data_IF_638400347774
#
_entry.id   IF_638400347774
#
_cell.length_a   1.000
_cell.length_b   1.000
_cell.length_c   1.000
_cell.angle_alpha   90.00
_cell.angle_beta   90.00
_cell.angle_gamma   90.00
#
_symmetry.space_group_name_H-M   'P 1'
#
loop_
_entity.id
_entity.type
_entity.pdbx_description
1 polymer ?
#
# COMPACT_ATOMS: atom_id res chain seq x y z
N UNK A 1 -14.72 61.15 6.36
CA UNK A 1 -15.75 59.62 7.08
C UNK A 1 -15.39 58.27 6.16
N UNK A 2 -14.56 57.44 7.45
CA UNK A 2 -14.02 55.74 6.91
C UNK A 2 -15.35 55.28 6.58
N UNK A 3 -14.82 54.51 5.25
CA UNK A 3 -15.47 52.69 5.31
C UNK A 3 -14.62 52.05 5.06
N UNK A 4 -14.08 51.77 6.23
CA UNK A 4 -13.52 50.12 6.31
C UNK A 4 -14.29 48.86 5.70
N UNK A 5 -14.32 48.56 4.54
CA UNK A 5 -14.91 47.26 3.98
C UNK A 5 -13.90 46.14 4.78
N UNK A 6 -14.33 46.38 5.72
CA UNK A 6 -13.81 44.68 6.16
C UNK A 6 -14.79 43.50 5.56
N UNK A 7 -13.90 43.05 4.63
CA UNK A 7 -14.37 41.33 4.41
C UNK A 7 -14.32 40.81 5.40
N UNK A 8 -15.30 39.67 5.60
CA UNK A 8 -14.95 39.16 6.72
C UNK A 8 -14.06 38.16 6.48
N UNK A 9 -13.20 38.09 7.73
CA UNK A 9 -11.90 36.68 7.38
C UNK A 9 -12.32 35.55 7.45
N UNK A 10 -13.79 35.29 8.55
CA UNK A 10 -14.64 34.39 8.08
C UNK A 10 -14.55 33.09 6.61
N UNK A 11 -14.98 33.60 6.02
CA UNK A 11 -15.32 33.17 4.51
C UNK A 11 -13.96 32.68 3.72
N UNK A 12 -13.28 33.14 4.17
CA UNK A 12 -11.23 33.09 3.40
C UNK A 12 -10.82 31.54 3.64
N UNK A 13 -11.08 31.07 4.81
CA UNK A 13 -11.34 30.09 5.25
C UNK A 13 -11.63 28.65 5.20
N UNK A 14 -13.07 28.66 4.78
CA UNK A 14 -13.86 27.91 3.61
C UNK A 14 -13.83 27.30 2.55
N UNK A 15 -13.25 28.36 1.91
CA UNK A 15 -13.08 28.26 0.86
C UNK A 15 -11.33 27.56 0.53
N UNK A 16 -10.36 27.87 1.47
CA UNK A 16 -9.22 26.62 1.55
C UNK A 16 -8.91 25.36 2.47
N UNK A 17 -10.11 25.12 2.78
CA UNK A 17 -11.02 23.70 3.40
C UNK A 17 -11.33 22.80 2.21
N UNK A 18 -11.88 23.80 1.15
CA UNK A 18 -12.22 22.83 0.05
C UNK A 18 -11.45 22.13 -0.98
N UNK A 19 -10.23 22.70 -0.76
CA UNK A 19 -9.30 22.52 -1.72
C UNK A 19 -8.34 21.19 -1.53
N UNK A 20 -8.33 20.70 0.22
CA UNK A 20 -7.32 19.69 0.65
C UNK A 20 -8.03 18.58 0.46
N UNK A 21 -9.35 18.13 -0.05
CA UNK A 21 -9.65 16.80 -0.13
C UNK A 21 -9.47 16.13 -1.56
N UNK A 22 -8.97 16.92 -2.69
CA UNK A 22 -8.71 15.97 -3.84
C UNK A 22 -7.34 15.31 -3.87
N UNK A 23 -7.24 15.14 -3.06
CA UNK A 23 -5.49 14.28 -3.00
C UNK A 23 -5.95 12.53 -2.44
N UNK A 24 -6.51 11.65 -3.31
CA UNK A 24 -6.52 10.13 -1.78
C UNK A 24 -6.82 9.08 -2.77
N UNK A 25 -7.88 9.33 -3.92
CA UNK A 25 -8.41 8.31 -4.55
C UNK A 25 -7.66 8.02 -5.68
N UNK A 26 -7.23 6.63 -5.93
CA UNK A 26 -6.58 5.70 -6.97
C UNK A 26 -5.02 5.93 -7.12
N UNK A 27 -4.10 6.58 -6.23
CA UNK A 27 -2.30 6.22 -6.93
C UNK A 27 -2.03 5.18 -7.40
N UNK A 28 -2.66 4.25 -7.33
CA UNK A 28 -2.71 2.61 -7.86
C UNK A 28 -3.63 2.42 -9.05
N UNK A 29 -2.37 2.46 -10.18
CA UNK A 29 -3.66 2.14 -11.77
C UNK A 29 -2.29 0.55 -11.70
N UNK A 30 -3.27 0.07 -11.88
CA UNK A 30 -2.70 -1.40 -13.13
C UNK A 30 -3.08 -1.36 -14.75
N UNK A 31 -2.19 -1.47 -15.50
CA UNK A 31 -2.90 -1.06 -16.95
C UNK A 31 -3.75 0.00 -17.62
N UNK A 32 -3.45 1.28 -17.19
CA UNK A 32 -4.25 2.23 -16.78
C UNK A 32 -5.75 1.62 -16.25
N UNK A 33 -5.64 1.04 -15.23
CA UNK A 33 -7.26 0.74 -14.96
C UNK A 33 -6.78 0.65 -13.39
N UNK A 34 -7.81 1.44 -12.23
CA UNK A 34 -7.72 1.54 -10.74
C UNK A 34 -7.87 0.31 -10.05
N UNK A 35 -7.03 -0.14 -9.37
CA UNK A 35 -7.31 -0.88 -8.46
C UNK A 35 -8.55 -0.76 -7.38
N UNK A 36 -9.30 -1.78 -7.48
CA UNK A 36 -10.77 -1.10 -6.94
C UNK A 36 -10.22 -1.52 -5.03
N UNK A 37 -9.95 -0.71 -4.34
CA UNK A 37 -9.52 -0.50 -3.06
C UNK A 37 -11.08 -0.45 -2.62
N UNK A 38 -11.15 -0.76 -1.27
CA UNK A 38 -12.74 -0.48 -0.32
C UNK A 38 -11.78 0.56 0.66
N UNK A 39 -12.73 1.07 1.64
CA UNK A 39 -12.05 1.94 2.51
C UNK A 39 -11.20 2.03 3.88
N UNK A 40 -11.41 0.57 3.88
CA UNK A 40 -10.66 -0.44 4.90
C UNK A 40 -9.38 -0.48 4.28
N UNK A 41 -9.09 -1.32 3.34
CA UNK A 41 -8.23 -1.32 2.28
C UNK A 41 -7.39 -0.18 2.66
N UNK A 42 -7.79 0.74 1.73
CA UNK A 42 -6.66 2.44 1.95
C UNK A 42 -6.83 2.89 3.12
N UNK A 43 -7.77 2.59 4.03
CA UNK A 43 -6.79 3.20 5.62
C UNK A 43 -6.04 2.24 6.01
N UNK A 44 -5.75 1.00 5.84
CA UNK A 44 -4.66 0.04 6.10
C UNK A 44 -3.02 0.90 5.23
N UNK A 45 -3.49 1.39 4.36
CA UNK A 45 -2.62 1.27 3.37
C UNK A 45 -1.83 2.91 3.59
N UNK A 46 -2.95 3.58 4.10
CA UNK A 46 -2.54 4.74 4.52
C UNK A 46 -1.95 4.88 6.11
N UNK A 47 -1.91 4.07 7.05
CA UNK A 47 -1.31 3.94 8.13
C UNK A 47 -0.25 3.35 8.10
N UNK A 48 0.39 2.10 7.05
CA UNK A 48 1.38 1.42 6.74
C UNK A 48 2.15 2.34 6.39
N UNK A 49 1.73 3.76 5.29
CA UNK A 49 2.64 4.57 4.66
C UNK A 49 2.85 5.65 5.72
N UNK A 50 1.97 5.99 6.63
CA UNK A 50 2.52 6.99 7.59
C UNK A 50 3.32 6.48 8.54
N UNK A 51 3.70 5.27 9.08
CA UNK A 51 4.88 4.66 9.52
C UNK A 51 6.01 5.02 9.16
N UNK A 52 6.03 5.10 7.87
CA UNK A 52 7.10 5.96 7.46
C UNK A 52 7.36 7.14 6.65
N UNK A 53 6.28 8.05 7.24
CA UNK A 53 6.23 9.84 7.05
C UNK A 53 5.97 10.27 5.76
N UNK A 54 4.95 9.15 5.03
CA UNK A 54 4.92 8.99 3.38
C UNK A 54 3.27 8.96 3.50
N UNK A 55 2.67 9.62 2.28
CA UNK A 55 1.55 9.24 2.00
C UNK A 55 1.27 8.65 1.03
N UNK A 56 2.25 8.40 0.04
CA UNK A 56 2.51 7.52 -1.26
C UNK A 56 3.43 6.23 -1.39
N UNK A 57 3.04 5.61 -2.54
CA UNK A 57 4.45 4.64 -2.09
C UNK A 57 5.16 4.63 -3.17
N UNK A 58 4.97 6.18 -3.83
CA UNK A 58 5.86 6.07 -5.07
C UNK A 58 6.90 7.10 -4.13
N UNK A 59 6.89 7.65 -2.97
CA UNK A 59 7.88 8.67 -2.28
C UNK A 59 8.31 7.67 -1.21
N UNK A 60 8.03 6.32 -1.26
CA UNK A 60 8.83 5.26 0.21
C UNK A 60 9.84 5.08 -0.40
N UNK A 61 10.90 5.41 0.59
CA UNK A 61 12.11 4.85 0.29
C UNK A 61 12.44 3.27 0.04
N UNK A 62 13.39 2.61 -0.80
CA UNK A 62 13.82 1.75 -1.09
C UNK A 62 13.94 0.58 0.31
N UNK A 63 14.81 1.71 1.31
CA UNK A 63 15.10 0.88 2.71
C UNK A 63 13.98 0.57 3.71
N UNK A 64 13.00 1.35 2.81
CA UNK A 64 11.43 0.84 3.93
C UNK A 64 10.58 0.31 3.47
N UNK A 65 10.48 0.09 1.94
CA UNK A 65 9.96 -1.24 1.33
C UNK A 65 9.78 -2.49 2.22
N UNK A 66 10.19 -3.47 2.41
CA UNK A 66 10.23 -4.95 3.41
C UNK A 66 9.38 -3.92 4.43
N UNK A 67 9.69 -3.44 5.51
CA UNK A 67 8.72 -3.34 6.76
C UNK A 67 7.38 -2.17 6.35
N UNK A 68 7.33 -1.56 5.21
CA UNK A 68 5.89 -1.56 4.69
C UNK A 68 4.86 -2.48 4.02
N UNK A 69 5.82 -3.66 3.48
CA UNK A 69 5.02 -4.91 3.15
C UNK A 69 4.72 -5.84 4.08
N UNK A 70 5.65 -6.16 5.27
CA UNK A 70 5.32 -6.65 6.21
C UNK A 70 3.93 -5.89 7.34
N UNK A 71 4.01 -4.40 7.23
CA UNK A 71 2.85 -3.75 7.96
C UNK A 71 1.63 -4.52 6.95
N UNK A 72 1.62 -3.87 6.07
CA UNK A 72 0.42 -4.77 4.95
C UNK A 72 0.01 -5.91 5.01
N UNK A 73 1.06 -7.18 5.42
CA UNK A 73 0.70 -8.51 5.36
C UNK A 73 0.13 -8.82 6.57
N UNK A 74 0.34 -8.00 7.93
CA UNK A 74 0.22 -7.92 9.42
C UNK A 74 -1.59 -7.33 9.27
N UNK A 75 -1.42 -6.28 9.18
CA UNK A 75 -3.13 -5.04 8.70
C UNK A 75 -3.92 -6.00 8.05
N UNK A 76 -3.46 -6.60 7.07
CA UNK A 76 -4.73 -7.61 6.17
C UNK A 76 -4.93 -8.97 6.58
N UNK A 77 -3.87 -9.34 7.46
CA UNK A 77 -4.13 -10.81 8.44
C UNK A 77 -4.11 -11.79 6.99
N UNK A 78 -2.64 -11.37 6.67
CA UNK A 78 -2.27 -12.36 5.77
C UNK A 78 -0.61 -13.37 5.75
N UNK A 79 -0.50 -13.38 7.47
CA UNK A 79 -0.09 -14.41 7.71
C UNK A 79 -1.08 -15.11 8.62
N UNK A 80 0.09 -16.54 8.92
CA UNK A 80 -0.49 -17.57 9.44
C UNK A 80 -0.86 -17.23 10.93
N UNK A 81 -1.40 -17.76 11.64
CA UNK A 81 -1.94 -17.65 13.18
C UNK A 81 -0.57 -17.91 14.16
N UNK A 82 0.69 -18.14 13.56
CA UNK A 82 2.40 -18.10 14.10
C UNK A 82 2.65 -16.89 13.82
N UNK A 83 1.79 -16.11 13.12
CA UNK A 83 2.51 -14.53 12.52
C UNK A 83 3.30 -15.07 11.59
N UNK A 84 3.98 -15.94 11.30
CA UNK A 84 5.32 -16.81 11.04
C UNK A 84 5.32 -16.66 9.39
N UNK A 85 4.29 -17.22 8.70
CA UNK A 85 4.13 -17.27 7.30
C UNK A 85 3.78 -16.43 6.56
N UNK A 86 3.76 -16.25 5.25
CA UNK A 86 2.54 -15.64 4.24
C UNK A 86 1.32 -16.56 4.00
N UNK A 87 0.15 -16.34 4.14
CA UNK A 87 -0.92 -17.50 3.68
C UNK A 87 -0.89 -16.87 1.77
N UNK A 88 -0.30 -17.52 0.97
CA UNK A 88 -0.56 -17.44 0.01
C UNK A 88 -1.76 -17.20 -0.51
N UNK A 89 -2.61 -18.13 -0.03
CA UNK A 89 -3.63 -18.27 -0.80
C UNK A 89 -4.95 -16.83 -0.76
N UNK A 90 -4.75 -16.35 1.01
CA UNK A 90 -5.11 -15.11 0.96
C UNK A 90 -4.88 -14.02 0.42
N UNK A 91 -3.62 -13.47 -0.47
CA UNK A 91 -3.00 -12.93 -0.79
C UNK A 91 -3.23 -12.96 -2.16
N UNK A 92 -3.17 -14.32 -2.89
CA UNK A 92 -4.78 -13.90 -4.13
C UNK A 92 -5.49 -14.39 -4.40
N UNK A 93 -6.54 -14.30 -3.40
CA UNK A 93 -7.50 -14.16 -3.04
C UNK A 93 -8.15 -12.11 -3.24
N UNK A 94 -6.62 -11.61 -2.18
CA UNK A 94 -7.00 -10.13 -2.09
C UNK A 94 -6.72 -9.60 -3.87
N UNK A 95 -5.81 -10.05 -4.02
CA UNK A 95 -5.59 -9.87 -5.70
C UNK A 95 -6.87 -10.28 -6.77
N UNK A 96 -7.68 -11.00 -6.38
CA UNK A 96 -8.62 -11.05 -7.16
C UNK A 96 -9.55 -9.99 -6.83
N UNK A 97 -9.85 -9.11 -5.70
CA UNK A 97 -10.78 -8.93 -4.92
C UNK A 97 -10.46 -7.48 -5.91
N UNK A 98 -8.92 -7.13 -5.75
CA UNK A 98 -8.37 -6.02 -6.16
C UNK A 98 -7.71 -5.13 -7.61
N UNK A 99 -7.54 -6.77 -8.02
CA UNK A 99 -6.66 -6.04 -9.56
C UNK A 99 -7.99 -6.17 -10.65
N UNK A 100 -7.18 -5.26 -11.91
CA UNK A 100 -8.55 -5.45 -13.21
C UNK A 100 -7.26 -6.32 -13.55
N UNK A 101 -8.90 -7.36 -13.70
CA UNK A 101 -9.34 -8.63 -14.67
C UNK A 101 -7.64 -8.90 -15.80
N UNK A 102 -7.29 -7.99 -16.10
CA UNK A 102 -6.24 -8.13 -17.50
C UNK A 102 -4.63 -8.44 -16.24
N UNK A 103 -4.94 -7.92 -15.24
CA UNK A 103 -3.59 -8.03 -14.53
C UNK A 103 -3.55 -9.13 -13.32
N UNK A 104 -4.92 -9.89 -13.10
CA UNK A 104 -4.87 -10.97 -11.86
C UNK A 104 -3.97 -11.92 -12.45
N UNK A 105 -4.04 -12.77 -13.62
CA UNK A 105 -3.14 -13.67 -13.89
C UNK A 105 -1.55 -13.57 -14.09
N UNK A 106 -1.32 -12.10 -14.19
CA UNK A 106 0.41 -11.91 -14.45
C UNK A 106 1.04 -11.53 -12.71
N UNK A 107 -0.17 -11.12 -11.91
CA UNK A 107 0.40 -10.50 -10.61
C UNK A 107 0.29 -12.07 -9.70
N UNK A 108 -1.00 -12.96 -10.15
CA UNK A 108 -0.74 -13.95 -9.35
C UNK A 108 0.37 -15.12 -9.59
N UNK A 109 0.76 -15.10 -10.89
CA UNK A 109 2.14 -15.82 -11.41
C UNK A 109 3.53 -15.35 -11.14
N UNK A 110 3.35 -14.39 -10.73
CA UNK A 110 4.29 -13.32 -10.15
C UNK A 110 4.79 -13.50 -8.68
N UNK A 111 3.87 -13.08 -7.93
CA UNK A 111 3.64 -13.72 -6.67
C UNK A 111 4.17 -15.65 -6.35
N UNK A 112 3.28 -15.87 -7.16
CA UNK A 112 4.11 -17.46 -6.74
C UNK A 112 5.20 -17.80 -6.89
N UNK A 113 5.74 -17.10 -8.18
CA UNK A 113 7.08 -17.45 -8.66
C UNK A 113 7.99 -16.67 -7.24
N UNK A 114 8.06 -15.54 -6.77
CA UNK A 114 8.66 -14.68 -5.56
C UNK A 114 8.66 -15.63 -4.13
N UNK A 115 7.31 -16.11 -3.96
CA UNK A 115 7.46 -16.49 -2.96
C UNK A 115 7.79 -18.00 -2.97
N UNK A 116 7.96 -19.11 -4.14
CA UNK A 116 8.68 -20.36 -4.46
C UNK A 116 10.08 -19.89 -4.18
N UNK A 117 10.71 -18.50 -4.56
CA UNK A 117 12.00 -18.10 -5.04
C UNK A 117 12.89 -17.99 -3.69
N UNK A 118 11.74 -17.17 -2.74
CA UNK A 118 12.64 -16.79 -1.68
C UNK A 118 11.90 -16.58 -0.60
N UNK A 119 10.29 -17.33 -0.11
CA UNK A 119 9.62 -17.29 1.05
C UNK A 119 10.00 -18.43 1.96
N UNK A 120 10.78 -19.27 1.79
CA UNK A 120 11.70 -19.66 2.58
C UNK A 120 12.62 -19.13 3.62
N UNK A 121 12.99 -17.38 3.57
CA UNK A 121 14.23 -16.35 3.78
C UNK A 121 12.92 -16.18 4.94
N UNK A 122 11.63 -15.61 4.76
CA UNK A 122 10.61 -15.10 5.21
C UNK A 122 10.32 -15.32 6.80
N UNK A 123 10.70 -14.76 7.65
CA UNK A 123 10.98 -14.94 9.63
C UNK A 123 10.03 -13.84 9.94
N UNK A 124 8.92 -13.96 10.69
CA UNK A 124 8.59 -12.88 11.25
C UNK A 124 8.50 -12.79 13.13
N UNK A 125 9.16 -13.49 13.62
CA UNK A 125 9.27 -13.56 15.12
C UNK A 125 11.04 -12.82 15.34
N UNK A 126 10.55 -12.43 16.48
CA UNK A 126 11.93 -11.73 17.55
C UNK A 126 13.14 -10.80 17.05
N UNK A 127 12.94 -10.40 15.94
CA UNK A 127 14.11 -9.68 15.59
C UNK A 127 12.99 -8.15 15.12
N UNK A 128 13.92 -6.93 15.75
CA UNK A 128 13.67 -5.73 15.41
C UNK A 128 14.13 -5.62 13.79
N UNK A 129 14.66 -6.03 13.43
CA UNK A 129 14.71 -6.04 11.93
C UNK A 129 13.87 -7.66 10.99
N UNK A 130 12.84 -7.57 11.59
CA UNK A 130 11.90 -9.24 11.14
C UNK A 130 11.23 -8.80 9.58
N UNK A 131 11.17 -7.24 9.61
CA UNK A 131 11.05 -7.04 7.95
C UNK A 131 11.66 -7.47 6.95
N UNK A 132 12.86 -7.03 7.18
CA UNK A 132 13.94 -7.46 6.51
C UNK A 132 14.10 -9.04 5.87
N UNK A 133 13.49 -9.63 6.15
CA UNK A 133 12.93 -11.10 5.65
C UNK A 133 12.34 -11.10 4.93
N UNK A 134 11.73 -10.69 4.61
CA UNK A 134 10.55 -9.64 3.70
C UNK A 134 11.12 -9.67 2.36
N UNK A 135 12.56 -8.71 2.82
CA UNK A 135 12.96 -7.99 1.49
C UNK A 135 13.03 -8.85 -0.19
N UNK A 136 13.42 -9.97 0.10
CA UNK A 136 13.89 -10.49 -1.38
C UNK A 136 12.42 -10.87 -2.17
N UNK A 137 11.37 -11.49 -1.12
CA UNK A 137 9.97 -11.64 -1.63
C UNK A 137 9.21 -10.61 -2.37
N UNK A 138 9.48 -9.32 -1.22
CA UNK A 138 8.92 -7.93 -1.36
C UNK A 138 9.33 -7.62 -2.61
N UNK A 139 11.18 -7.33 -2.96
CA UNK A 139 11.64 -6.70 -3.81
C UNK A 139 11.50 -7.56 -5.20
N UNK A 140 11.00 -8.60 -4.95
CA UNK A 140 10.24 -9.49 -6.17
C UNK A 140 9.25 -9.03 -6.89
N UNK A 141 8.33 -9.28 -5.94
CA UNK A 141 6.96 -8.52 -5.89
C UNK A 141 6.36 -7.61 -6.54
N UNK A 142 7.31 -6.34 -5.91
CA UNK A 142 7.41 -5.17 -6.44
C UNK A 142 7.91 -4.58 -7.57
N UNK A 143 9.04 -5.26 -8.19
CA UNK A 143 9.53 -5.21 -9.74
C UNK A 143 8.46 -5.80 -10.50
N UNK A 144 8.39 -6.63 -10.44
CA UNK A 144 6.73 -7.43 -11.12
C UNK A 144 5.37 -6.78 -10.80
N UNK A 145 5.10 -6.26 -10.01
CA UNK A 145 4.32 -5.27 -9.83
C UNK A 145 3.77 -3.89 -10.87
N UNK A 146 5.56 -3.50 -10.69
CA UNK A 146 5.66 -2.40 -11.45
C UNK A 146 5.74 -2.85 -13.36
N UNK A 147 6.63 -3.74 -13.15
CA UNK A 147 6.04 -3.97 -14.89
C UNK A 147 4.69 -4.90 -15.59
N UNK A 148 3.94 -4.78 -14.57
CA UNK A 148 2.39 -5.03 -14.73
C UNK A 148 1.78 -3.72 -14.73
N UNK A 149 1.79 -2.87 -14.00
CA UNK A 149 1.23 -1.81 -13.67
C UNK A 149 0.82 -0.67 -14.09
#
# INVERSE_FOLDING_TARGET
MTSKLQVPIMSLVIVLSLISLCLGESEMQCQGHDMKYNSTQMEQTKECLGYHGTTSIWKLKSTDFPCFGMCMLKSRDFLGDDGEHVVLQRVMEYIDMIAPEKAKAGLKDMLTNCVKLHGDKVRSKDDPKSCMTFMEVGHCFRDAFVEIC
#
